data_IF_683057643272
#
_entry.id   IF_683057643272
#
_cell.length_a   1.000
_cell.length_b   1.000
_cell.length_c   1.000
_cell.angle_alpha   90.00
_cell.angle_beta   90.00
_cell.angle_gamma   90.00
#
_symmetry.space_group_name_H-M   'P 1'
#
loop_
_entity.id
_entity.type
_entity.pdbx_description
1 polymer ?
#
# COMPACT_ATOMS: atom_id res chain seq x y z
N UNK A 1 -2.11 26.04 -15.44
CA UNK A 1 -1.53 25.06 -14.89
C UNK A 1 -1.52 23.66 -16.20
N UNK A 2 -0.92 23.20 -16.09
CA UNK A 2 -0.60 21.71 -17.25
C UNK A 2 -2.09 20.71 -17.42
N UNK A 3 -1.85 20.56 -16.35
CA UNK A 3 -3.29 19.43 -16.24
C UNK A 3 -4.52 20.16 -16.14
N UNK A 4 -4.52 21.73 -16.11
CA UNK A 4 -5.85 22.39 -16.88
C UNK A 4 -6.03 22.34 -18.41
N UNK A 5 -4.77 22.08 -18.90
CA UNK A 5 -4.72 22.15 -20.66
C UNK A 5 -5.07 20.74 -21.11
N UNK A 6 -5.21 19.37 -20.52
CA UNK A 6 -5.10 18.43 -20.22
C UNK A 6 -3.34 17.92 -20.75
N UNK A 7 -2.12 18.44 -20.18
CA UNK A 7 -0.71 18.13 -20.48
C UNK A 7 -0.16 17.19 -19.55
N UNK A 8 -0.70 16.12 -19.56
CA UNK A 8 -0.36 15.10 -18.38
C UNK A 8 0.56 14.74 -18.54
N UNK A 9 1.10 14.49 -19.58
CA UNK A 9 2.71 14.38 -19.66
C UNK A 9 3.88 15.04 -19.35
N UNK A 10 3.44 16.32 -19.62
CA UNK A 10 4.48 17.34 -19.38
C UNK A 10 4.17 17.65 -18.01
N UNK A 11 2.91 17.67 -17.24
CA UNK A 11 2.71 17.50 -15.84
C UNK A 11 3.90 16.37 -15.05
N UNK A 12 3.15 15.34 -15.96
CA UNK A 12 4.08 14.22 -14.68
C UNK A 12 5.75 14.71 -14.80
N UNK A 13 6.45 15.26 -16.01
CA UNK A 13 7.60 15.31 -15.83
C UNK A 13 7.94 16.74 -14.82
N UNK A 14 7.45 17.63 -14.39
CA UNK A 14 6.90 18.57 -14.05
C UNK A 14 7.33 18.42 -12.14
N UNK A 15 6.32 17.13 -12.27
CA UNK A 15 6.40 16.73 -10.97
C UNK A 15 7.39 15.62 -10.34
N UNK A 16 8.23 15.14 -11.27
CA UNK A 16 9.23 14.46 -11.34
C UNK A 16 10.87 15.28 -11.02
N UNK A 17 10.82 16.49 -11.69
CA UNK A 17 11.69 17.55 -11.54
C UNK A 17 11.86 17.92 -10.08
N UNK A 18 10.49 18.34 -10.00
CA UNK A 18 10.58 18.79 -8.43
C UNK A 18 10.55 18.10 -7.15
N UNK A 19 10.50 16.64 -7.28
CA UNK A 19 10.64 15.72 -6.51
C UNK A 19 12.07 15.30 -6.19
N UNK A 20 12.95 15.64 -4.62
CA UNK A 20 13.97 15.38 -4.50
C UNK A 20 14.25 16.11 -3.40
N UNK A 21 13.79 17.07 -3.06
CA UNK A 21 14.01 18.16 -2.16
C UNK A 21 14.00 17.82 -0.95
N UNK A 22 12.62 17.09 -0.32
CA UNK A 22 12.47 16.37 0.83
C UNK A 22 11.36 15.14 0.55
N UNK A 23 11.57 14.15 1.47
CA UNK A 23 11.09 12.81 1.45
C UNK A 23 9.93 13.08 1.44
N UNK A 24 8.85 13.69 2.21
CA UNK A 24 7.68 14.00 2.38
C UNK A 24 6.82 14.79 1.07
N UNK A 25 7.75 15.94 0.47
CA UNK A 25 7.23 16.36 -0.71
C UNK A 25 7.95 15.46 -2.13
N UNK A 26 8.36 14.68 -1.70
CA UNK A 26 8.75 13.63 -2.61
C UNK A 26 7.39 12.82 -2.58
N UNK A 27 7.47 12.38 -1.61
CA UNK A 27 5.56 11.47 -1.31
C UNK A 27 4.89 12.00 -2.37
N UNK A 28 4.63 13.02 -2.10
CA UNK A 28 3.79 13.84 -2.58
C UNK A 28 3.53 14.11 -4.00
N UNK A 29 4.77 14.53 -4.70
CA UNK A 29 5.01 14.97 -5.76
C UNK A 29 4.92 13.53 -6.83
N UNK A 30 5.72 12.41 -6.65
CA UNK A 30 5.42 11.17 -7.12
C UNK A 30 3.60 10.52 -7.25
N UNK A 31 3.00 11.12 -6.11
CA UNK A 31 0.94 10.83 -6.05
C UNK A 31 0.67 11.75 -6.95
N UNK A 32 1.08 13.03 -7.15
CA UNK A 32 0.57 13.88 -8.22
C UNK A 32 1.00 13.38 -9.74
N UNK A 33 1.98 13.00 -9.65
CA UNK A 33 2.50 12.27 -10.80
C UNK A 33 1.97 11.24 -11.54
N UNK A 34 1.33 10.40 -10.14
CA UNK A 34 0.95 9.02 -10.38
C UNK A 34 -0.70 9.17 -11.10
N UNK A 35 -1.37 10.47 -10.73
CA UNK A 35 -2.44 11.09 -10.76
C UNK A 35 -2.56 11.37 -12.49
N UNK A 36 -1.30 12.13 -13.04
CA UNK A 36 -1.77 12.70 -14.32
C UNK A 36 -1.28 11.34 -15.35
N UNK A 37 -0.49 10.09 -15.24
CA UNK A 37 -0.89 8.92 -15.79
C UNK A 37 -2.48 8.17 -15.67
N UNK A 38 -3.07 8.23 -14.76
CA UNK A 38 -4.11 7.86 -14.51
C UNK A 38 -5.37 9.15 -15.60
N UNK A 39 -5.29 10.39 -15.80
CA UNK A 39 -5.98 11.29 -16.57
C UNK A 39 -5.06 11.18 -18.29
N UNK A 40 -3.98 10.60 -18.67
CA UNK A 40 -3.46 10.34 -20.04
C UNK A 40 -4.43 9.88 -20.73
N UNK A 41 -4.32 10.36 -22.20
CA UNK A 41 -5.12 9.56 -23.42
C UNK A 41 -3.91 8.53 -24.35
N UNK A 42 -4.34 7.43 -23.93
CA UNK A 42 -4.84 6.38 -23.49
C UNK A 42 -4.40 6.62 -21.76
N UNK A 43 -4.89 6.05 -20.84
CA UNK A 43 -4.69 6.11 -19.32
C UNK A 43 -3.32 5.31 -19.36
N UNK A 44 -2.06 5.48 -18.39
CA UNK A 44 -1.48 4.40 -18.37
C UNK A 44 -1.01 3.85 -16.76
N UNK A 45 -2.46 3.17 -17.09
CA UNK A 45 -2.80 2.36 -15.22
C UNK A 45 -1.54 1.80 -14.78
N UNK A 46 -0.68 0.64 -15.50
CA UNK A 46 0.31 0.45 -14.90
C UNK A 46 1.07 1.49 -14.16
N UNK A 47 1.24 2.28 -14.47
CA UNK A 47 2.23 3.90 -14.29
C UNK A 47 1.55 4.59 -13.20
N UNK A 48 -0.07 4.66 -13.44
CA UNK A 48 -0.88 4.90 -12.07
C UNK A 48 -0.38 4.46 -10.78
N UNK A 49 -0.47 2.88 -10.56
CA UNK A 49 -0.25 2.29 -9.93
C UNK A 49 0.85 1.89 -9.06
N UNK A 50 1.93 1.42 -9.98
CA UNK A 50 3.48 1.76 -9.86
C UNK A 50 4.15 3.29 -8.77
N UNK A 51 3.33 3.99 -9.74
CA UNK A 51 3.94 5.33 -8.48
C UNK A 51 3.52 5.73 -7.31
N UNK A 52 1.88 5.24 -6.97
CA UNK A 52 1.27 5.49 -6.22
C UNK A 52 2.05 4.37 -4.97
N UNK A 53 2.62 2.85 -5.27
CA UNK A 53 2.88 2.73 -4.45
C UNK A 53 4.46 3.24 -4.19
N UNK A 54 5.08 4.00 -4.38
CA UNK A 54 6.55 4.38 -4.03
C UNK A 54 5.88 5.53 -3.79
N UNK A 55 4.95 6.72 -4.15
CA UNK A 55 4.32 7.62 -3.30
C UNK A 55 4.33 6.82 -1.71
N UNK A 56 3.43 5.96 -1.47
CA UNK A 56 3.37 5.36 -0.40
C UNK A 56 4.57 4.68 0.65
N UNK A 57 5.29 4.29 -0.39
CA UNK A 57 6.63 3.88 0.37
C UNK A 57 7.48 5.37 0.97
N UNK A 58 7.35 6.36 0.58
CA UNK A 58 7.60 7.80 1.02
C UNK A 58 7.10 8.27 2.41
N UNK A 59 5.69 8.15 1.86
CA UNK A 59 4.65 8.43 2.72
C UNK A 59 4.73 7.42 4.47
N UNK A 60 5.59 6.01 4.13
CA UNK A 60 5.49 5.91 5.22
C UNK A 60 7.16 6.00 5.92
N UNK A 61 7.84 5.96 5.17
CA UNK A 61 9.44 6.81 5.76
C UNK A 61 9.46 8.41 6.58
N UNK A 62 7.80 8.76 5.89
CA UNK A 62 7.54 9.89 6.88
C UNK A 62 6.40 9.86 7.90
N UNK A 63 6.69 8.51 8.54
CA UNK A 63 5.20 8.17 9.64
C UNK A 63 3.86 9.24 9.31
N UNK A 64 3.34 8.89 7.67
CA UNK A 64 2.64 9.34 7.36
C UNK A 64 1.57 7.84 6.88
N UNK A 65 1.19 7.71 7.79
CA UNK A 65 0.62 5.98 8.13
C UNK A 65 -0.88 6.25 6.94
N UNK A 66 -1.80 7.65 7.32
CA UNK A 66 -2.82 7.71 6.71
C UNK A 66 -2.60 7.82 5.11
N UNK A 67 -1.65 8.50 4.51
CA UNK A 67 -1.72 8.37 3.48
C UNK A 67 -0.92 7.00 2.42
N UNK A 68 0.02 6.25 3.54
CA UNK A 68 0.50 5.30 3.09
C UNK A 68 -0.49 4.34 2.77
N UNK A 69 -1.58 3.98 3.50
CA UNK A 69 -2.68 3.17 3.42
C UNK A 69 -3.64 3.68 2.01
N UNK A 70 -3.67 4.69 2.35
CA UNK A 70 -4.74 4.96 0.90
C UNK A 70 -4.03 4.85 -0.28
N UNK A 71 -2.94 5.40 -0.31
CA UNK A 71 -2.16 5.19 -1.86
C UNK A 71 -1.98 3.74 -2.15
N UNK A 72 -1.70 2.98 -1.26
CA UNK A 72 -1.37 1.03 -1.23
C UNK A 72 -2.90 0.72 -1.92
N UNK A 73 -3.95 0.94 -1.42
CA UNK A 73 -5.51 0.76 -1.19
C UNK A 73 -5.56 1.50 -3.12
N UNK A 74 -5.18 2.06 -3.00
CA UNK A 74 -5.37 2.74 -4.46
C UNK A 74 -4.70 2.19 -5.66
N UNK A 75 -3.16 1.21 -5.44
CA UNK A 75 -2.50 0.43 -6.41
C UNK A 75 -3.17 -0.90 -5.95
N UNK A 76 -3.93 -1.33 -5.08
CA UNK A 76 -4.82 -2.40 -5.20
C UNK A 76 -5.70 -2.85 -6.76
N UNK A 77 -6.84 -1.16 -6.56
CA UNK A 77 -7.51 -1.57 -7.67
C UNK A 77 -7.17 -1.81 -8.61
N UNK A 78 -5.97 -0.99 -9.25
CA UNK A 78 -5.34 -1.23 -9.98
C UNK A 78 -4.32 -2.46 -10.80
N UNK A 79 -4.46 -2.91 -9.68
CA UNK A 79 -3.46 -4.30 -9.51
C UNK A 79 -4.32 -5.81 -9.75
N UNK A 80 -5.24 -5.68 -9.24
CA UNK A 80 -6.27 -7.04 -9.22
C UNK A 80 -6.97 -7.24 -10.48
N UNK A 81 -7.12 -8.35 -10.35
CA UNK A 81 -7.23 -9.70 -11.57
C UNK A 81 -5.94 -9.17 -12.74
N UNK A 82 -5.09 -8.41 -12.43
CA UNK A 82 -3.79 -8.11 -13.41
C UNK A 82 -3.39 -9.33 -13.61
N UNK A 83 -2.10 -9.59 -14.25
CA UNK A 83 -1.04 -10.63 -13.96
C UNK A 83 0.34 -10.01 -13.14
N UNK A 84 0.48 -9.05 -12.84
CA UNK A 84 1.39 -8.05 -11.71
C UNK A 84 0.84 -8.52 -10.51
N UNK A 85 1.42 -10.29 -10.17
CA UNK A 85 0.90 -10.74 -9.12
C UNK A 85 2.34 -10.07 -7.99
N UNK A 86 3.52 -10.20 -8.63
CA UNK A 86 4.91 -9.79 -7.69
C UNK A 86 4.66 -8.10 -6.85
N UNK A 87 4.34 -7.27 -7.34
CA UNK A 87 3.99 -5.67 -7.20
C UNK A 87 2.48 -5.88 -5.82
N UNK A 88 1.13 -6.83 -6.58
CA UNK A 88 0.29 -6.78 -6.20
C UNK A 88 0.61 -7.43 -4.55
N UNK A 89 1.45 -8.43 -4.23
CA UNK A 89 1.53 -9.07 -3.48
C UNK A 89 2.54 -8.96 -2.38
N UNK A 90 3.43 -7.71 -3.14
CA UNK A 90 4.22 -6.59 -2.38
C UNK A 90 3.12 -5.64 -1.33
N UNK A 91 2.23 -5.01 -2.31
CA UNK A 91 0.92 -4.35 -1.59
C UNK A 91 0.43 -5.00 -0.50
N UNK A 92 0.08 -6.04 -0.66
CA UNK A 92 -0.78 -6.55 -0.20
C UNK A 92 -0.06 -7.25 1.14
N UNK A 93 1.25 -7.65 1.21
CA UNK A 93 1.66 -7.87 2.73
C UNK A 93 2.36 -6.97 3.69
N UNK A 94 2.18 -5.70 2.85
CA UNK A 94 3.15 -4.40 3.47
C UNK A 94 1.76 -3.65 4.43
N UNK A 95 0.59 -3.39 3.60
CA UNK A 95 -0.58 -3.39 3.98
C UNK A 95 -1.28 -3.71 5.15
N UNK A 96 -1.32 -5.21 4.98
CA UNK A 96 -1.61 -5.85 6.10
C UNK A 96 -1.21 -5.73 6.86
N UNK A 97 0.56 -5.76 7.63
CA UNK A 97 1.30 -5.70 7.99
C UNK A 97 0.65 -4.41 9.43
N UNK A 98 0.65 -3.36 8.47
CA UNK A 98 0.26 -2.02 8.58
C UNK A 98 -0.98 -1.85 9.10
N UNK A 99 -1.91 -3.10 8.55
CA UNK A 99 -3.15 -2.66 9.50
C UNK A 99 -3.01 -3.39 10.49
N UNK A 100 -2.59 -4.68 10.92
CA UNK A 100 -1.94 -5.19 12.24
C UNK A 100 -1.73 -4.41 13.13
N UNK A 101 -0.36 -3.19 13.00
CA UNK A 101 0.36 -2.60 13.80
C UNK A 101 -0.88 -1.36 14.41
N UNK A 102 -1.75 -1.20 13.67
CA UNK A 102 -2.98 -0.18 13.64
C UNK A 102 -4.09 -1.06 14.75
N UNK A 103 -4.11 -1.97 14.82
CA UNK A 103 -5.21 -2.99 15.45
C UNK A 103 -6.05 -3.50 14.96
N UNK A 104 -6.04 -3.11 13.40
CA UNK A 104 -7.31 -3.74 12.32
C UNK A 104 -7.01 -5.50 12.08
N UNK A 105 -7.02 -6.21 12.53
CA UNK A 105 -6.77 -7.42 12.87
C UNK A 105 -7.37 -8.43 11.61
N UNK A 106 -8.78 -7.65 11.77
CA UNK A 106 -9.36 -8.56 10.42
C UNK A 106 -9.09 -7.75 9.12
N UNK A 107 -8.64 -7.19 9.15
CA UNK A 107 -8.36 -6.37 7.68
C UNK A 107 -6.83 -6.86 7.33
N UNK A 108 -6.30 -6.63 8.27
CA UNK A 108 -4.82 -7.32 8.62
C UNK A 108 -4.42 -8.93 7.62
N UNK A 109 -5.70 -9.87 8.40
CA UNK A 109 -5.41 -11.29 8.28
C UNK A 109 -6.31 -11.29 6.62
N UNK A 110 -7.11 -10.70 6.15
CA UNK A 110 -7.45 -10.48 4.97
C UNK A 110 -6.52 -10.50 3.58
N UNK A 111 -5.47 -9.55 4.02
CA UNK A 111 -4.17 -8.99 3.40
C UNK A 111 -2.99 -10.37 3.05
N UNK A 112 -3.06 -10.20 4.16
CA UNK A 112 -1.89 -11.61 4.18
C UNK A 112 -2.13 -13.14 3.82
N UNK A 113 -3.55 -13.54 3.86
CA UNK A 113 -4.59 -14.28 3.50
C UNK A 113 -4.10 -14.30 1.57
N UNK A 114 -4.11 -13.06 1.00
CA UNK A 114 -4.05 -13.34 -0.64
C UNK A 114 -2.89 -13.02 -1.04
N UNK A 115 -2.07 -13.09 0.10
CA UNK A 115 -0.25 -13.59 -0.31
C UNK A 115 -0.55 -14.85 0.38
N UNK A 116 -0.71 -15.76 0.45
CA UNK A 116 -0.66 -17.15 0.69
C UNK A 116 -1.30 -18.03 0.16
N UNK A 117 -2.62 -17.15 -0.64
CA UNK A 117 -3.12 -17.81 -1.76
C UNK A 117 -2.97 -18.64 -2.79
N UNK A 118 -1.38 -17.99 -3.50
CA UNK A 118 -0.74 -18.10 -4.27
C UNK A 118 0.47 -18.56 -4.36
N UNK A 119 1.23 -19.61 -5.18
CA UNK A 119 1.87 -20.94 -4.83
C UNK A 119 3.00 -19.93 -6.34
N UNK A 120 3.38 -18.88 -6.40
CA UNK A 120 4.26 -18.16 -7.46
C UNK A 120 5.30 -17.48 -6.77
N UNK A 121 5.29 -17.55 -5.31
CA UNK A 121 6.50 -16.98 -4.56
C UNK A 121 7.79 -18.04 -4.33
N UNK A 122 8.80 -17.82 -3.99
CA UNK A 122 9.72 -18.49 -3.64
C UNK A 122 9.32 -19.55 -2.10
N UNK A 123 9.70 -20.50 -1.33
CA UNK A 123 9.40 -21.00 -0.40
C UNK A 123 9.78 -20.24 0.75
N UNK A 124 10.99 -19.54 0.70
CA UNK A 124 11.29 -18.76 1.70
C UNK A 124 10.28 -17.54 2.08
N UNK A 125 9.79 -17.58 0.77
CA UNK A 125 8.76 -15.81 0.68
C UNK A 125 7.69 -16.15 1.64
N UNK A 126 7.02 -18.01 1.20
CA UNK A 126 5.77 -18.23 1.43
C UNK A 126 5.96 -18.12 2.80
N UNK A 127 6.76 -18.56 3.50
CA UNK A 127 7.21 -19.24 5.02
C UNK A 127 7.04 -17.76 5.85
N UNK A 128 7.57 -16.88 5.09
CA UNK A 128 7.74 -15.59 5.93
C UNK A 128 6.03 -14.87 5.75
N UNK A 129 5.21 -15.17 4.73
CA UNK A 129 3.81 -15.05 5.04
C UNK A 129 3.09 -15.91 5.96
N UNK A 130 3.32 -16.89 5.64
CA UNK A 130 2.79 -17.80 6.99
C UNK A 130 3.33 -17.37 8.79
N UNK A 131 4.48 -16.83 8.71
CA UNK A 131 5.12 -16.76 9.90
C UNK A 131 4.16 -15.39 10.32
N UNK A 132 4.49 -14.57 9.52
CA UNK A 132 3.81 -13.30 9.91
C UNK A 132 1.90 -13.15 10.04
N UNK A 133 1.47 -14.21 9.09
CA UNK A 133 -0.11 -14.28 9.67
C UNK A 133 -0.24 -15.44 10.94
N UNK A 134 0.73 -16.13 11.56
CA UNK A 134 0.43 -16.76 13.09
C UNK A 134 0.38 -15.97 13.86
N UNK A 135 1.68 -14.70 13.69
CA UNK A 135 1.82 -13.61 14.51
C UNK A 135 1.04 -12.82 14.83
N UNK A 136 0.15 -12.46 13.63
CA UNK A 136 -1.18 -11.71 13.28
C UNK A 136 -2.31 -11.97 14.36
N UNK A 137 -2.62 -13.38 14.00
CA UNK A 137 -3.57 -14.02 14.92
C UNK A 137 -3.31 -13.92 16.01
N UNK A 138 -1.71 -14.27 16.46
CA UNK A 138 -1.74 -14.38 18.10
C UNK A 138 -1.82 -12.71 18.55
N UNK A 139 -1.51 -11.85 17.92
CA UNK A 139 -2.11 -9.99 18.39
C UNK A 139 -3.20 -10.14 18.87
N UNK A 140 -3.98 -10.52 17.86
CA UNK A 140 -5.38 -10.78 17.64
C UNK A 140 -6.02 -10.85 18.74
N UNK A 141 -5.75 -12.37 18.97
CA UNK A 141 -5.83 -13.22 20.43
C UNK A 141 -5.88 -12.67 22.24
N UNK A 142 -4.72 -11.68 22.04
CA UNK A 142 -4.11 -10.78 23.21
C UNK A 142 -4.54 -9.84 23.28
N UNK A 143 -4.96 -9.05 22.15
CA UNK A 143 -6.29 -7.77 22.64
C UNK A 143 -7.79 -8.03 22.78
N UNK A 144 -7.90 -9.33 22.52
CA UNK A 144 -9.46 -9.87 23.07
C UNK A 144 -9.86 -10.20 24.07
N UNK A 145 -8.50 -10.80 24.50
CA UNK A 145 -8.31 -11.35 25.80
C UNK A 145 -8.06 -9.71 26.82
N UNK A 146 -7.18 -9.47 27.14
CA UNK A 146 -7.16 -8.35 27.55
C UNK A 146 -8.14 -7.10 27.71
N UNK A 147 -9.05 -6.97 26.60
CA UNK A 147 -10.73 -6.09 26.69
C UNK A 147 -11.62 -7.30 27.59
N UNK A 148 -11.50 -8.70 27.82
CA UNK A 148 -12.39 -9.33 28.22
C UNK A 148 -12.19 -8.78 29.84
N UNK A 149 -10.60 -8.89 30.50
CA UNK A 149 -10.35 -8.50 31.30
C UNK A 149 -10.90 -7.31 32.02
N UNK A 150 -10.85 -6.56 31.50
CA UNK A 150 -10.85 -5.00 31.36
C UNK A 150 -12.59 -4.98 31.81
N UNK A 151 -13.50 -5.73 30.89
CA UNK A 151 -14.92 -5.41 31.32
C UNK A 151 -15.24 -6.35 32.56
N UNK A 152 -14.45 -7.18 33.02
CA UNK A 152 -14.99 -7.97 34.69
C UNK A 152 -14.17 -7.10 35.95
N UNK A 153 -13.81 -6.03 35.41
CA UNK A 153 -12.97 -5.25 36.47
C UNK A 153 -14.30 -3.91 36.65
N UNK A 154 -14.79 -3.47 35.91
CA UNK A 154 -16.31 -2.27 36.69
C UNK A 154 -17.14 -3.01 36.59
#
# INVERSE_FOLDING_TARGET
MLKTRDQFKEATTVYFRISGEEPLHSAVMLEQASYCYLFAKPPMLRKYGFHLVLSGDLYKKCDQMKHTIRTYRGALTVFKGTKWNHIRDHVHFHIGKWYAFLGMFDVAINHILEVLAYGHQSKTTQELFLRDFFQIVQMENQTETKDTYKQHQQ
#
